data_IF_335162265666
#
_entry.id   IF_335162265666
#
_cell.length_a   1.000
_cell.length_b   1.000
_cell.length_c   1.000
_cell.angle_alpha   90.00
_cell.angle_beta   90.00
_cell.angle_gamma   90.00
#
_symmetry.space_group_name_H-M   'P 1'
#
loop_
_entity.id
_entity.type
_entity.pdbx_description
1 polymer ?
#
# COMPACT_ATOMS: atom_id res chain seq x y z
N UNK A 1 7.98 -16.54 11.90
CA UNK A 1 8.27 -15.97 10.18
C UNK A 1 7.81 -14.01 10.90
N UNK A 2 8.83 -13.57 10.83
CA UNK A 2 8.72 -11.73 10.56
C UNK A 2 8.14 -11.31 10.06
N UNK A 3 7.31 -10.14 10.77
CA UNK A 3 6.53 -9.12 9.78
C UNK A 3 7.10 -8.02 9.52
N UNK A 4 7.21 -7.54 8.36
CA UNK A 4 8.16 -5.79 8.19
C UNK A 4 6.77 -4.91 7.79
N UNK A 5 6.22 -3.82 9.14
CA UNK A 5 4.97 -3.39 8.96
C UNK A 5 5.80 -2.07 8.75
N UNK A 6 5.19 -1.24 7.58
CA UNK A 6 5.27 0.15 6.80
C UNK A 6 4.50 0.70 6.83
N UNK A 7 4.27 1.95 7.87
CA UNK A 7 3.11 3.00 8.16
C UNK A 7 3.45 3.99 7.12
N UNK A 8 2.43 4.29 6.75
CA UNK A 8 2.29 5.86 6.00
C UNK A 8 1.27 6.60 5.99
N UNK A 9 0.47 6.36 7.27
CA UNK A 9 -0.20 7.07 7.72
C UNK A 9 -0.46 7.69 9.08
N UNK A 10 0.92 7.69 9.67
CA UNK A 10 0.91 8.47 10.80
C UNK A 10 -0.04 7.93 11.98
N UNK A 11 -0.76 6.97 12.36
CA UNK A 11 -1.82 6.85 13.16
C UNK A 11 -1.53 5.56 14.30
N UNK A 12 -2.43 5.53 15.11
CA UNK A 12 -2.67 4.48 16.29
C UNK A 12 -2.44 3.05 15.80
N UNK A 13 -1.98 2.69 15.18
CA UNK A 13 -1.65 1.35 14.91
C UNK A 13 -0.69 0.09 15.73
N UNK A 14 0.26 1.46 16.34
CA UNK A 14 1.21 0.79 17.61
C UNK A 14 0.91 0.29 18.52
N UNK A 15 -0.39 0.58 19.18
CA UNK A 15 -0.63 0.09 20.17
C UNK A 15 -1.70 -1.01 20.06
N UNK A 16 -1.87 -1.57 18.83
CA UNK A 16 -2.85 -2.85 18.14
C UNK A 16 -1.19 -3.62 18.01
N UNK A 17 -0.06 -2.86 17.93
CA UNK A 17 0.78 -4.28 17.55
C UNK A 17 1.79 -4.71 18.48
N UNK A 18 1.88 -3.81 19.28
CA UNK A 18 3.12 -3.36 20.73
C UNK A 18 3.38 -4.87 20.67
N UNK A 19 2.53 -5.57 21.57
CA UNK A 19 2.60 -6.99 22.34
C UNK A 19 3.68 -8.00 21.39
N UNK A 20 3.14 -7.80 19.58
CA UNK A 20 4.03 -8.74 18.54
C UNK A 20 5.29 -7.96 18.12
N UNK A 21 5.71 -6.59 18.96
CA UNK A 21 6.83 -5.75 18.66
C UNK A 21 8.08 -6.25 19.73
N UNK A 22 7.46 -6.18 20.70
CA UNK A 22 7.81 -6.65 22.11
C UNK A 22 8.32 -8.40 21.78
N UNK A 23 7.72 -9.05 21.15
CA UNK A 23 8.08 -10.29 20.74
C UNK A 23 8.79 -10.90 19.78
N UNK A 24 9.07 -10.05 19.10
CA UNK A 24 10.08 -9.74 17.96
C UNK A 24 9.59 -10.23 16.46
N UNK A 25 8.05 -10.13 16.65
CA UNK A 25 7.14 -11.22 15.50
C UNK A 25 7.15 -10.03 14.51
N UNK A 26 7.00 -8.69 14.73
CA UNK A 26 6.88 -7.51 13.69
C UNK A 26 7.74 -6.32 13.89
N UNK A 27 8.40 -5.74 13.08
CA UNK A 27 9.16 -4.53 12.67
C UNK A 27 8.13 -3.83 12.57
N UNK A 28 8.03 -2.57 12.91
CA UNK A 28 7.30 -1.63 12.46
C UNK A 28 8.33 -0.21 12.01
N UNK A 29 7.89 0.45 10.99
CA UNK A 29 8.89 1.74 10.15
C UNK A 29 7.59 2.38 9.85
N UNK A 30 7.66 3.93 10.70
CA UNK A 30 6.95 4.98 10.44
C UNK A 30 7.38 5.62 9.38
N UNK A 31 6.47 5.99 8.26
CA UNK A 31 7.36 7.21 7.27
C UNK A 31 6.79 7.90 7.44
N UNK A 32 7.86 9.28 7.75
CA UNK A 32 7.61 10.64 8.19
C UNK A 32 7.24 11.08 7.14
N UNK A 33 6.13 11.96 6.71
CA UNK A 33 5.23 12.64 5.79
C UNK A 33 6.17 14.01 5.69
N UNK A 34 6.84 14.41 6.60
CA UNK A 34 7.71 15.88 6.54
C UNK A 34 9.03 15.92 5.19
N UNK A 35 8.49 16.89 4.37
CA UNK A 35 9.57 17.01 3.31
C UNK A 35 10.59 16.89 3.15
N UNK A 36 11.16 17.51 4.41
CA UNK A 36 12.56 17.40 4.50
C UNK A 36 13.03 15.35 5.19
N UNK A 37 12.22 14.78 4.95
CA UNK A 37 12.30 13.23 5.31
C UNK A 37 12.40 12.56 3.50
N UNK A 38 12.18 13.67 2.53
CA UNK A 38 12.04 12.82 1.27
C UNK A 38 11.63 10.99 1.27
N UNK A 39 10.07 11.60 1.42
CA UNK A 39 9.21 9.98 1.57
C UNK A 39 9.48 8.67 0.45
N UNK A 40 9.34 9.46 -0.78
CA UNK A 40 9.88 9.06 -2.20
C UNK A 40 11.62 8.49 -1.92
N UNK A 41 12.49 9.16 -1.49
CA UNK A 41 13.98 8.46 -1.12
C UNK A 41 13.52 6.68 -0.49
N UNK A 42 12.76 7.19 0.86
CA UNK A 42 12.42 5.84 1.75
C UNK A 42 12.33 4.74 1.33
N UNK A 43 10.97 5.05 0.77
CA UNK A 43 10.13 3.57 0.10
C UNK A 43 10.82 3.75 -1.38
N UNK A 44 11.71 4.17 -1.67
CA UNK A 44 12.46 3.57 -2.82
C UNK A 44 13.38 2.91 -2.03
N UNK A 45 13.91 2.96 -1.05
CA UNK A 45 15.08 2.13 -0.23
C UNK A 45 14.50 0.81 -0.08
N UNK A 46 12.92 0.79 0.41
CA UNK A 46 12.28 0.00 1.29
C UNK A 46 12.34 -1.23 -0.11
N UNK A 47 11.45 -0.30 -1.12
CA UNK A 47 11.35 -1.38 -2.57
C UNK A 47 12.43 -2.07 -3.07
N UNK A 48 13.65 -1.59 -2.66
CA UNK A 48 15.07 -2.06 -2.69
C UNK A 48 15.31 -3.29 -1.62
N UNK A 49 14.70 -3.86 -0.94
CA UNK A 49 14.66 -4.65 0.24
C UNK A 49 15.78 -4.26 1.14
N UNK A 50 15.96 -2.86 1.39
CA UNK A 50 16.49 -1.87 2.67
C UNK A 50 15.58 -1.55 3.63
N UNK A 51 16.60 -2.23 5.04
CA UNK A 51 15.23 -1.35 6.03
C UNK A 51 16.48 -0.23 6.67
N UNK A 52 15.66 0.11 7.83
CA UNK A 52 16.75 1.16 8.43
C UNK A 52 16.91 0.51 10.00
N UNK A 53 18.19 0.38 10.12
CA UNK A 53 18.52 0.15 11.39
C UNK A 53 18.06 0.60 12.89
N UNK A 54 17.29 -0.40 13.82
CA UNK A 54 16.66 -0.04 14.63
C UNK A 54 15.25 0.08 13.96
N UNK A 55 14.49 0.23 12.97
CA UNK A 55 13.53 0.60 12.11
C UNK A 55 13.30 2.26 12.39
N UNK A 56 14.23 2.76 12.29
CA UNK A 56 14.23 4.16 12.52
C UNK A 56 14.70 4.79 11.66
N UNK A 57 13.78 6.18 10.72
CA UNK A 57 14.34 6.90 9.91
C UNK A 57 15.39 8.16 10.62
N UNK A 58 16.32 8.46 10.73
CA UNK A 58 16.66 9.63 11.39
C UNK A 58 16.60 10.88 10.50
N UNK A 59 16.05 11.92 11.54
CA UNK A 59 15.81 13.14 10.77
C UNK A 59 17.07 13.72 9.51
N UNK A 60 17.09 14.54 9.02
CA UNK A 60 18.31 14.75 8.28
C UNK A 60 18.68 15.93 8.42
N UNK A 61 20.11 15.50 8.37
CA UNK A 61 21.08 16.96 8.70
C UNK A 61 21.00 18.35 8.37
N UNK A 62 20.42 19.25 8.01
CA UNK A 62 20.87 20.56 6.98
C UNK A 62 22.23 20.86 6.88
N UNK A 63 22.62 20.58 6.04
CA UNK A 63 24.34 21.00 5.46
C UNK A 63 24.08 22.52 4.51
N UNK A 64 24.99 23.42 4.66
CA UNK A 64 25.11 24.05 3.62
C UNK A 64 26.50 23.65 2.81
N UNK A 65 26.33 24.30 1.33
CA UNK A 65 27.48 23.51 0.52
C UNK A 65 26.71 25.40 -0.29
N UNK A 66 27.91 26.21 -0.11
CA UNK A 66 27.75 27.71 -0.94
C UNK A 66 26.23 28.09 -0.06
N UNK A 67 25.60 28.59 -1.31
CA UNK A 67 24.33 28.78 -1.07
C UNK A 67 23.23 28.14 -0.91
N UNK A 68 23.29 27.27 -1.31
CA UNK A 68 22.65 26.28 -1.11
C UNK A 68 22.28 25.16 0.28
N UNK A 69 21.06 24.72 0.90
CA UNK A 69 20.87 23.76 1.68
C UNK A 69 20.62 22.63 1.98
N UNK A 70 21.56 21.48 1.39
CA UNK A 70 21.29 19.91 1.22
C UNK A 70 20.60 19.67 2.77
N UNK A 71 20.20 18.20 2.76
CA UNK A 71 19.95 17.66 3.43
C UNK A 71 20.15 16.31 4.08
N UNK A 72 21.32 16.15 4.42
CA UNK A 72 22.46 14.59 4.44
C UNK A 72 21.63 13.67 5.55
N UNK A 73 21.38 12.11 5.22
CA UNK A 73 20.46 11.18 5.89
C UNK A 73 21.49 10.41 7.04
N UNK A 74 21.35 10.36 8.13
CA UNK A 74 22.16 10.25 8.89
C UNK A 74 21.90 7.69 8.98
N UNK A 75 20.87 7.93 8.12
CA UNK A 75 20.00 6.82 8.20
C UNK A 75 21.08 5.59 7.88
N UNK A 76 21.18 4.48 8.67
CA UNK A 76 21.86 3.17 8.09
C UNK A 76 20.91 2.42 7.92
N UNK A 77 21.04 2.05 6.29
CA UNK A 77 20.27 1.11 5.77
C UNK A 77 21.26 -0.27 5.87
N UNK A 78 20.21 -1.06 6.35
CA UNK A 78 20.45 -2.91 6.08
C UNK A 78 20.03 -3.87 4.96
N UNK A 79 20.34 -4.12 4.53
CA UNK A 79 19.54 -5.45 3.15
C UNK A 79 18.63 -6.19 4.21
N UNK A 80 17.61 -6.43 3.71
CA UNK A 80 16.69 -7.86 4.23
C UNK A 80 16.87 -8.56 4.26
N UNK A 81 17.77 -9.06 3.50
CA UNK A 81 17.74 -10.83 3.10
C UNK A 81 19.36 -11.20 3.63
N UNK A 82 20.09 -9.93 4.59
CA UNK A 82 21.63 -10.85 4.96
C UNK A 82 21.32 -11.66 5.80
N UNK A 83 20.22 -11.75 6.64
CA UNK A 83 19.94 -12.50 7.97
C UNK A 83 19.23 -13.75 7.27
N UNK A 84 20.61 -14.85 7.85
CA UNK A 84 20.65 -16.15 7.73
C UNK A 84 19.71 -16.66 8.31
N UNK A 85 19.09 -16.22 9.54
CA UNK A 85 18.15 -16.80 10.69
C UNK A 85 16.74 -15.78 10.73
N UNK A 86 16.36 -15.25 9.59
CA UNK A 86 15.21 -14.32 10.11
C UNK A 86 14.39 -14.47 8.93
N UNK A 87 14.03 -15.54 8.62
CA UNK A 87 13.09 -15.50 7.25
C UNK A 87 11.76 -14.31 7.27
N UNK A 88 11.66 -13.00 6.57
CA UNK A 88 10.74 -12.06 6.59
C UNK A 88 9.45 -12.97 5.90
N UNK A 89 8.37 -12.61 6.16
CA UNK A 89 7.46 -13.98 5.78
C UNK A 89 6.66 -12.95 5.13
N UNK A 90 6.02 -11.91 5.75
CA UNK A 90 5.37 -10.83 5.40
C UNK A 90 5.87 -9.56 5.14
N UNK A 91 5.36 -8.51 4.19
CA UNK A 91 6.05 -7.18 4.16
C UNK A 91 4.14 -6.73 3.90
N UNK A 92 3.81 -5.53 4.87
CA UNK A 92 2.86 -4.89 5.14
C UNK A 92 2.98 -3.35 4.79
N UNK A 93 2.60 -2.76 3.48
CA UNK A 93 2.64 -1.71 3.91
C UNK A 93 1.14 -0.56 4.04
N UNK A 94 0.95 -0.17 4.96
CA UNK A 94 -0.25 0.22 5.78
C UNK A 94 -0.08 2.27 5.18
N UNK A 95 -0.51 2.74 4.68
CA UNK A 95 -1.31 2.26 3.58
C UNK A 95 -1.03 3.19 2.29
N UNK A 96 -1.32 2.88 0.66
CA UNK A 96 -0.71 3.32 -0.62
C UNK A 96 -1.29 4.37 -0.42
N UNK A 97 -2.57 4.80 0.36
CA UNK A 97 -3.01 6.42 0.11
C UNK A 97 -2.20 7.04 0.82
N UNK A 98 -1.85 6.70 2.11
CA UNK A 98 -1.15 7.76 2.84
C UNK A 98 0.09 8.06 1.95
N UNK A 99 0.96 7.16 1.41
CA UNK A 99 1.62 7.15 0.50
C UNK A 99 1.69 7.80 -0.54
N UNK A 100 0.34 7.95 -1.28
CA UNK A 100 0.33 8.82 -2.39
C UNK A 100 0.49 10.49 -2.13
N UNK A 101 -0.86 10.15 -1.13
CA UNK A 101 -1.12 12.21 -0.21
C UNK A 101 0.28 12.01 -0.23
N UNK A 102 1.50 11.35 0.50
CA UNK A 102 2.73 12.25 1.03
C UNK A 102 3.59 12.12 -0.93
N UNK A 103 3.35 11.16 -1.95
CA UNK A 103 4.50 11.82 -3.08
C UNK A 103 3.66 12.94 -3.72
N UNK A 104 2.40 13.12 -3.47
CA UNK A 104 1.84 14.41 -3.84
C UNK A 104 2.23 15.79 -3.98
N UNK A 105 2.20 15.52 -2.39
CA UNK A 105 2.87 16.54 -1.67
C UNK A 105 4.18 16.81 -2.06
N UNK A 106 4.76 15.96 -2.03
CA UNK A 106 6.10 15.83 -2.62
C UNK A 106 6.97 16.70 -3.48
N UNK A 107 5.72 16.29 -4.83
CA UNK A 107 5.95 16.91 -6.33
C UNK A 107 5.31 17.99 -6.18
N UNK A 108 4.36 18.55 -5.08
CA UNK A 108 3.90 19.64 -5.65
C UNK A 108 5.07 20.84 -4.79
N UNK A 109 5.96 20.46 -3.99
CA UNK A 109 6.78 21.40 -3.66
C UNK A 109 8.09 21.49 -4.10
N UNK A 110 8.61 20.32 -4.74
CA UNK A 110 9.37 20.46 -5.25
C UNK A 110 9.31 20.86 -7.27
N UNK A 111 7.90 20.97 -7.59
CA UNK A 111 7.75 21.53 -8.84
C UNK A 111 7.65 23.24 -8.38
N UNK A 112 7.49 23.78 -7.41
CA UNK A 112 7.08 24.97 -7.02
C UNK A 112 9.17 25.51 -6.66
N UNK A 113 9.99 24.96 -6.30
CA UNK A 113 11.14 25.06 -5.99
C UNK A 113 11.78 25.27 -7.67
N UNK A 114 11.61 24.84 -8.63
CA UNK A 114 12.17 24.83 -9.91
C UNK A 114 11.18 25.72 -10.75
N UNK A 115 10.25 26.34 -10.24
CA UNK A 115 9.37 27.90 -11.21
C UNK A 115 9.83 28.88 -10.28
N UNK A 116 10.43 29.00 -9.18
CA UNK A 116 11.02 30.63 -9.30
C UNK A 116 12.08 30.78 -9.99
N UNK A 117 11.20 31.80 -10.71
CA UNK A 117 12.83 32.77 -11.34
C UNK A 117 13.38 33.36 -10.53
N UNK A 118 14.41 33.16 -10.67
CA UNK A 118 15.44 34.21 -9.53
C UNK A 118 15.11 35.80 -9.91
N UNK A 119 14.37 36.32 -10.96
CA UNK A 119 13.97 37.61 -11.30
C UNK A 119 12.27 38.22 -10.60
N UNK A 120 11.60 37.09 -10.57
CA UNK A 120 10.04 37.33 -9.76
C UNK A 120 10.33 37.83 -8.24
N UNK A 121 11.00 38.91 -7.85
CA UNK A 121 11.08 38.89 -6.95
C UNK A 121 9.85 40.05 -6.45
N UNK A 122 8.78 39.18 -6.21
CA UNK A 122 7.54 39.98 -5.86
C UNK A 122 6.71 39.31 -4.82
N UNK A 123 6.59 39.48 -3.83
CA UNK A 123 6.04 39.46 -2.61
C UNK A 123 6.01 38.04 -2.08
N UNK A 124 6.80 38.24 -1.02
CA UNK A 124 6.79 37.95 0.53
C UNK A 124 5.33 37.35 1.38
N UNK A 125 5.16 36.32 1.38
CA UNK A 125 4.21 36.07 2.32
C UNK A 125 3.45 34.44 1.77
N UNK A 126 3.64 33.50 2.71
CA UNK A 126 2.61 32.54 2.55
C UNK A 126 3.70 31.48 1.49
N UNK A 127 3.89 29.97 2.56
CA UNK A 127 4.12 28.86 1.41
C UNK A 127 3.17 28.73 0.92
N UNK A 128 2.74 28.99 -0.59
CA UNK A 128 1.65 28.69 -1.64
C UNK A 128 1.93 27.16 -1.36
N UNK A 129 1.66 26.46 -1.10
CA UNK A 129 1.24 24.87 -1.20
C UNK A 129 1.08 24.92 -2.16
N UNK A 130 1.49 24.28 -3.84
CA UNK A 130 1.76 24.71 -5.04
C UNK A 130 0.54 23.37 -5.53
N UNK A 131 0.02 24.91 -6.11
CA UNK A 131 -1.56 24.08 -6.99
C UNK A 131 -1.01 22.56 -7.64
N UNK A 132 -1.94 21.21 -7.51
CA UNK A 132 -1.38 19.89 -8.25
C UNK A 132 -1.81 20.02 -9.66
N UNK A 133 -0.89 19.78 -10.29
CA UNK A 133 -0.74 19.31 -11.85
C UNK A 133 -1.32 18.53 -11.91
N UNK A 134 -1.97 17.94 -13.36
CA UNK A 134 -2.56 16.11 -13.54
C UNK A 134 -1.20 15.85 -13.73
N UNK A 135 0.05 16.56 -14.13
CA UNK A 135 1.38 15.80 -14.39
C UNK A 135 1.50 15.03 -13.36
N UNK A 136 1.73 15.32 -12.23
CA UNK A 136 1.48 15.60 -10.60
C UNK A 136 0.82 13.89 -9.83
N UNK A 137 -0.45 13.76 -10.65
CA UNK A 137 -1.32 12.65 -10.45
C UNK A 137 -0.68 11.44 -11.19
N UNK A 138 -0.05 12.14 -12.57
CA UNK A 138 0.31 11.03 -13.62
C UNK A 138 2.12 10.44 -12.90
N UNK A 139 2.24 11.21 -12.37
CA UNK A 139 3.99 10.61 -11.44
C UNK A 139 3.49 9.62 -10.16
N UNK A 140 2.43 9.75 -9.55
CA UNK A 140 2.31 9.66 -8.42
C UNK A 140 1.67 8.16 -8.98
N UNK A 141 0.59 8.04 -9.33
CA UNK A 141 0.37 6.48 -9.83
C UNK A 141 1.68 6.16 -10.24
N UNK A 142 2.56 6.38 -11.48
CA UNK A 142 3.50 5.65 -12.13
C UNK A 142 4.39 4.87 -10.98
N UNK A 143 4.81 6.18 -9.74
CA UNK A 143 5.57 5.40 -8.66
C UNK A 143 5.05 4.45 -7.54
N UNK A 144 3.47 4.98 -7.55
CA UNK A 144 2.59 3.48 -6.79
C UNK A 144 3.20 2.11 -7.56
N UNK A 145 2.70 2.13 -8.76
CA UNK A 145 2.75 1.05 -9.85
C UNK A 145 4.04 0.10 -9.35
N UNK A 146 5.19 1.12 -9.81
CA UNK A 146 6.49 0.84 -9.74
C UNK A 146 6.86 0.23 -8.16
N UNK A 147 6.12 0.83 -7.12
CA UNK A 147 6.53 0.30 -5.59
C UNK A 147 5.76 -0.72 -5.60
N UNK A 148 4.42 -0.89 -6.20
CA UNK A 148 4.20 -2.44 -5.87
C UNK A 148 4.63 -3.39 -6.26
N UNK A 149 5.23 -3.28 -7.74
CA UNK A 149 5.97 -4.45 -8.45
C UNK A 149 7.22 -4.64 -8.06
N UNK A 150 8.10 -3.88 -7.43
CA UNK A 150 9.32 -3.73 -6.68
C UNK A 150 8.72 -5.00 -5.48
N UNK A 151 8.03 -4.22 -4.43
CA UNK A 151 7.87 -4.83 -3.12
C UNK A 151 7.65 -6.25 -3.71
N UNK A 152 6.54 -6.72 -4.47
CA UNK A 152 5.98 -7.83 -5.02
C UNK A 152 7.61 -8.87 -5.26
N UNK A 153 8.61 -8.33 -6.26
CA UNK A 153 9.66 -8.72 -6.86
C UNK A 153 10.61 -9.07 -5.79
N UNK A 154 10.38 -8.87 -4.11
CA UNK A 154 11.06 -8.88 -2.93
C UNK A 154 11.05 -11.14 -2.66
N UNK A 155 12.23 -10.97 -2.46
CA UNK A 155 11.90 -12.47 -2.01
C UNK A 155 11.44 -12.78 -0.77
N UNK A 156 9.90 -12.59 -0.55
CA UNK A 156 8.81 -12.75 0.65
C UNK A 156 7.92 -13.26 -0.18
N UNK A 157 7.70 -14.58 0.59
CA UNK A 157 6.20 -15.15 0.41
C UNK A 157 5.32 -14.10 0.46
N UNK A 158 4.77 -13.36 1.14
CA UNK A 158 3.67 -12.50 1.37
C UNK A 158 3.68 -10.94 1.26
N UNK A 159 3.01 -10.14 0.54
CA UNK A 159 3.12 -8.76 0.50
C UNK A 159 1.82 -8.77 0.89
N UNK A 160 1.28 -7.89 1.38
CA UNK A 160 -0.06 -7.20 1.96
C UNK A 160 0.26 -5.44 1.48
N UNK A 161 -1.15 -4.99 1.29
CA UNK A 161 -1.09 -3.34 0.56
C UNK A 161 -2.41 -3.13 1.59
N UNK A 162 -2.54 -2.24 2.05
CA UNK A 162 -3.78 -1.03 2.51
C UNK A 162 -4.24 -0.18 1.48
N UNK A 163 -5.29 0.26 1.54
CA UNK A 163 -5.69 1.57 0.69
C UNK A 163 -7.07 1.74 1.46
N UNK A 164 -7.21 3.16 1.75
CA UNK A 164 -8.84 3.87 1.69
C UNK A 164 -9.57 3.15 0.13
N UNK A 165 -10.80 3.52 0.11
CA UNK A 165 -11.59 3.45 -0.83
C UNK A 165 -12.04 4.52 -1.12
N UNK A 166 -12.04 5.14 -2.49
CA UNK A 166 -12.81 5.88 -3.25
C UNK A 166 -13.88 5.72 -4.61
N UNK A 167 -13.98 6.67 -5.30
CA UNK A 167 -14.94 6.50 -6.51
C UNK A 167 -13.61 6.56 -7.60
N UNK A 168 -13.01 5.54 -8.12
CA UNK A 168 -12.70 6.01 -9.89
C UNK A 168 -13.34 5.52 -10.78
N UNK A 169 -12.19 5.36 -11.85
CA UNK A 169 -12.43 5.17 -13.43
C UNK A 169 -11.99 3.91 -13.88
N UNK A 170 -12.33 2.69 -14.30
CA UNK A 170 -11.87 1.63 -15.02
C UNK A 170 -11.98 2.27 -16.90
N UNK A 171 -10.87 1.98 -17.68
CA UNK A 171 -10.73 2.07 -18.73
C UNK A 171 -11.17 0.20 -19.92
N UNK A 172 -12.43 -0.10 -19.84
CA UNK A 172 -12.68 -1.51 -20.58
C UNK A 172 -13.15 -1.44 -22.04
N UNK A 173 -12.03 -1.85 -23.06
CA UNK A 173 -11.69 -1.87 -24.23
C UNK A 173 -12.58 -0.44 -24.77
N UNK A 174 -11.52 0.82 -24.36
CA UNK A 174 -12.34 1.70 -24.35
C UNK A 174 -13.69 2.81 -23.65
N UNK A 175 -13.80 1.78 -22.98
CA UNK A 175 -15.68 2.46 -22.23
C UNK A 175 -14.86 3.01 -20.79
N UNK A 176 -14.87 3.99 -20.73
CA UNK A 176 -15.17 4.18 -19.06
C UNK A 176 -16.16 3.66 -18.40
N UNK A 177 -15.81 3.18 -17.03
CA UNK A 177 -16.84 2.67 -16.27
C UNK A 177 -16.61 3.06 -15.07
N UNK A 178 -17.21 3.69 -14.57
CA UNK A 178 -16.99 3.99 -12.64
C UNK A 178 -16.83 2.78 -11.86
N UNK A 179 -15.96 2.51 -11.01
CA UNK A 179 -15.39 1.27 -10.12
C UNK A 179 -15.26 2.08 -8.63
N UNK A 180 -15.64 1.12 -7.73
CA UNK A 180 -14.95 1.31 -6.01
C UNK A 180 -13.64 0.60 -5.83
N UNK A 181 -12.60 1.40 -5.34
CA UNK A 181 -11.22 0.58 -5.50
C UNK A 181 -10.45 1.12 -4.70
N UNK A 182 -9.00 1.33 -4.28
CA UNK A 182 -8.38 1.63 -3.80
C UNK A 182 -8.12 3.45 -4.25
N UNK A 183 -8.12 3.97 -2.82
CA UNK A 183 -7.60 5.36 -2.98
C UNK A 183 -6.15 5.84 -3.69
N UNK A 184 -5.69 6.31 -4.57
CA UNK A 184 -4.95 7.06 -4.90
C UNK A 184 -4.87 7.90 -5.36
N UNK A 185 -4.53 9.36 -5.27
CA UNK A 185 -4.34 10.23 -6.18
C UNK A 185 -3.78 10.02 -7.15
N UNK A 186 -5.61 10.46 -8.26
CA UNK A 186 -5.66 10.15 -9.12
C UNK A 186 -6.66 9.08 -9.93
N UNK A 187 -8.14 9.48 -10.29
CA UNK A 187 -8.93 8.41 -10.52
C UNK A 187 -8.72 7.47 -11.30
N UNK A 188 -7.83 7.24 -12.28
CA UNK A 188 -6.45 6.38 -13.01
C UNK A 188 -6.58 5.15 -12.52
N UNK A 189 -5.89 5.10 -11.63
CA UNK A 189 -5.26 4.30 -10.31
C UNK A 189 -5.72 3.29 -9.94
N UNK A 190 -7.42 3.79 -9.49
CA UNK A 190 -7.89 2.88 -8.52
C UNK A 190 -8.62 1.87 -9.36
N UNK A 191 -9.12 1.85 -10.43
CA UNK A 191 -9.38 0.58 -11.22
C UNK A 191 -8.11 -0.16 -11.81
N UNK A 192 -7.19 0.42 -11.73
CA UNK A 192 -5.49 -0.53 -12.15
C UNK A 192 -5.09 -1.76 -11.41
N UNK A 193 -5.08 -1.04 -9.87
CA UNK A 193 -3.99 -1.58 -8.56
C UNK A 193 -4.84 -2.63 -8.29
N UNK A 194 -6.13 -3.26 -8.42
CA UNK A 194 -6.91 -4.31 -8.22
C UNK A 194 -5.95 -5.88 -8.93
N UNK A 195 -5.20 -4.97 -10.51
CA UNK A 195 -5.15 -5.75 -11.51
C UNK A 195 -3.39 -5.92 -11.27
N UNK A 196 -2.84 -5.48 -10.26
CA UNK A 196 -1.33 -5.91 -10.07
C UNK A 196 -1.24 -6.63 -8.71
N UNK A 197 -2.24 -7.29 -8.35
CA UNK A 197 -2.07 -7.67 -7.04
C UNK A 197 -2.56 -9.56 -7.45
N UNK A 198 -2.46 -10.57 -6.67
CA UNK A 198 -3.04 -11.97 -6.86
C UNK A 198 -4.61 -11.64 -6.39
N UNK A 199 -4.67 -11.33 -5.05
CA UNK A 199 -6.00 -11.11 -4.66
C UNK A 199 -6.20 -9.93 -4.28
N UNK A 200 -7.46 -8.79 -4.12
CA UNK A 200 -7.89 -7.61 -3.78
C UNK A 200 -9.08 -8.06 -3.08
N UNK A 201 -9.59 -7.69 -1.87
CA UNK A 201 -10.50 -7.51 -0.65
C UNK A 201 -10.69 -6.32 -0.80
N UNK A 202 -12.13 -6.19 -1.04
CA UNK A 202 -13.02 -4.90 -0.15
C UNK A 202 -13.73 -5.14 1.24
N UNK A 203 -13.22 -4.42 2.04
CA UNK A 203 -13.42 -4.37 3.38
C UNK A 203 -14.48 -4.22 3.51
N UNK A 204 -15.34 -4.48 4.62
CA UNK A 204 -16.92 -3.44 4.93
C UNK A 204 -16.90 -4.36 6.19
N UNK A 205 -16.83 -3.23 7.25
CA UNK A 205 -17.49 -3.44 8.87
C UNK A 205 -18.83 -3.49 8.90
N UNK A 206 -19.71 -4.17 9.85
CA UNK A 206 -21.00 -4.61 10.32
C UNK A 206 -21.13 -4.14 11.85
N UNK A 207 -21.66 -3.33 12.39
CA UNK A 207 -22.14 -3.56 13.93
C UNK A 207 -21.03 -2.27 14.30
N UNK A 208 -21.37 -2.33 16.00
CA UNK A 208 -20.37 -1.40 16.49
C UNK A 208 -20.07 -2.53 17.84
N UNK A 209 -19.05 -1.35 18.04
CA UNK A 209 -18.27 -2.12 19.28
C UNK A 209 -17.82 -3.62 19.26
N UNK A 210 -18.10 -4.28 20.07
CA UNK A 210 -17.23 -5.75 20.36
C UNK A 210 -18.35 -6.58 19.39
N UNK A 211 -19.88 -6.23 18.67
CA UNK A 211 -20.30 -6.36 17.85
C UNK A 211 -19.74 -6.80 16.29
N UNK A 212 -18.66 -5.49 16.32
CA UNK A 212 -18.45 -5.10 14.82
C UNK A 212 -17.52 -6.61 14.04
N UNK A 213 -18.51 -6.85 13.06
CA UNK A 213 -17.56 -8.02 12.13
C UNK A 213 -17.51 -7.40 11.19
N UNK A 214 -16.34 -7.88 10.38
CA UNK A 214 -15.65 -7.20 9.72
C UNK A 214 -15.42 -8.71 8.14
N UNK A 215 -16.27 -8.01 6.98
CA UNK A 215 -16.05 -9.05 5.76
C UNK A 215 -15.58 -8.78 4.72
N UNK A 216 -14.68 -9.58 4.21
CA UNK A 216 -13.81 -9.43 3.18
C UNK A 216 -14.27 -9.76 1.95
N UNK A 217 -14.99 -9.05 1.26
CA UNK A 217 -15.32 -9.42 -0.15
C UNK A 217 -14.02 -10.02 -0.71
N UNK A 218 -14.67 -11.11 -2.20
CA UNK A 218 -13.30 -11.65 -2.91
C UNK A 218 -14.01 -11.87 -4.27
N UNK A 219 -14.95 -11.27 -4.52
CA UNK A 219 -15.92 -10.87 -5.91
C UNK A 219 -15.97 -9.94 -6.23
N UNK A 220 -16.47 -9.40 -7.82
CA UNK A 220 -16.72 -7.63 -7.85
C UNK A 220 -18.19 -7.64 -7.19
N UNK A 221 -18.28 -6.75 -6.28
CA UNK A 221 -19.83 -6.83 -5.52
C UNK A 221 -20.74 -5.98 -5.53
N UNK A 222 -22.08 -5.86 -6.00
CA UNK A 222 -22.99 -5.11 -5.95
C UNK A 222 -23.22 -4.76 -4.85
N UNK A 223 -22.54 -3.72 -4.17
CA UNK A 223 -23.34 -2.80 -3.37
C UNK A 223 -24.63 -2.31 -3.42
N UNK A 224 -26.14 -2.42 -2.92
CA UNK A 224 -26.98 -2.06 -3.30
C UNK A 224 -27.36 0.13 -3.08
N UNK A 225 -26.42 0.18 -1.84
CA UNK A 225 -26.25 1.57 -1.66
C UNK A 225 -25.27 2.19 -2.95
N UNK A 226 -24.40 1.56 -3.08
CA UNK A 226 -24.16 2.33 -4.57
C UNK A 226 -25.10 2.79 -5.87
N UNK A 227 -24.69 3.55 -6.88
CA UNK A 227 -25.38 3.92 -7.96
C UNK A 227 -25.52 2.74 -8.89
N UNK A 228 -26.77 2.56 -9.39
CA UNK A 228 -26.61 1.40 -10.32
C UNK A 228 -25.12 1.49 -11.23
N UNK A 229 -24.86 -0.06 -11.51
CA UNK A 229 -23.64 -0.04 -12.08
C UNK A 229 -22.39 0.15 -11.58
N UNK A 230 -22.24 0.62 -10.73
CA UNK A 230 -21.02 0.75 -9.61
C UNK A 230 -20.96 -0.50 -9.02
N UNK A 231 -19.83 -1.09 -9.25
CA UNK A 231 -19.15 -2.52 -8.43
C UNK A 231 -17.65 -1.79 -7.50
N UNK A 232 -17.66 -2.85 -6.11
CA UNK A 232 -16.42 -3.00 -5.82
C UNK A 232 -15.62 -3.88 -6.78
N UNK A 233 -14.60 -3.52 -6.53
CA UNK A 233 -13.07 -4.41 -7.17
C UNK A 233 -12.75 -5.20 -6.55
N UNK A 234 -12.87 -6.26 -6.27
CA UNK A 234 -12.76 -7.38 -5.83
C UNK A 234 -12.08 -8.63 -6.43
N UNK A 235 -10.94 -9.80 -6.05
CA UNK A 235 -10.75 -10.86 -6.47
C UNK A 235 -10.29 -11.79 -5.71
N UNK A 236 -10.62 -13.00 -5.44
CA UNK A 236 -9.26 -14.10 -5.14
C UNK A 236 -8.82 -14.98 -6.49
N UNK A 237 -7.76 -14.45 -7.27
CA UNK A 237 -7.15 -15.00 -7.99
C UNK A 237 -6.33 -16.28 -7.89
N UNK A 238 -6.07 -16.47 -6.39
CA UNK A 238 -5.07 -17.24 -5.85
C UNK A 238 -5.86 -18.60 -6.04
N UNK A 239 -6.86 -18.84 -5.87
CA UNK A 239 -8.09 -19.69 -6.17
C UNK A 239 -8.27 -20.35 -7.20
N UNK A 240 -7.84 -22.18 -7.03
CA UNK A 240 -7.64 -22.56 -8.43
C UNK A 240 -9.32 -22.76 -9.17
N UNK A 241 -9.62 -22.71 -10.91
CA UNK A 241 -10.50 -23.01 -11.05
C UNK A 241 -11.47 -23.95 -10.30
N UNK A 242 -10.59 -25.19 -10.46
CA UNK A 242 -11.25 -26.44 -9.69
C UNK A 242 -11.32 -26.55 -8.22
N UNK A 243 -10.83 -25.48 -7.36
CA UNK A 243 -11.45 -25.27 -6.07
C UNK A 243 -12.10 -24.42 -6.01
N UNK A 244 -13.06 -23.34 -7.09
CA UNK A 244 -13.42 -22.58 -7.27
C UNK A 244 -14.97 -23.19 -6.73
N UNK A 245 -15.55 -23.97 -6.44
CA UNK A 245 -16.65 -24.32 -6.07
C UNK A 245 -16.78 -24.59 -4.68
N UNK A 246 -15.44 -25.09 -4.40
CA UNK A 246 -15.75 -25.32 -2.93
C UNK A 246 -15.37 -24.62 -2.04
N UNK A 247 -14.44 -23.36 -2.92
CA UNK A 247 -14.42 -22.21 -1.75
C UNK A 247 -15.58 -21.52 -2.19
N UNK A 248 -16.32 -20.83 -2.83
CA UNK A 248 -17.86 -20.43 -2.90
C UNK A 248 -19.00 -21.07 -1.98
N UNK A 249 -18.55 -22.83 -1.94
CA UNK A 249 -19.24 -23.32 -0.80
C UNK A 249 -19.24 -22.79 0.78
N UNK A 250 -18.22 -22.95 0.73
CA UNK A 250 -17.30 -22.50 2.14
C UNK A 250 -17.64 -20.77 2.94
N UNK A 251 -17.85 -20.26 1.81
CA UNK A 251 -17.83 -18.84 1.91
C UNK A 251 -19.01 -18.01 1.18
N UNK A 252 -20.52 -18.93 1.35
CA UNK A 252 -21.60 -18.09 0.27
C UNK A 252 -21.67 -16.62 0.64
N UNK A 253 -22.04 -15.98 -0.34
CA UNK A 253 -22.42 -14.45 -0.09
C UNK A 253 -21.21 -13.69 -0.49
N UNK A 254 -20.13 -13.97 -1.44
CA UNK A 254 -18.78 -13.47 -1.95
C UNK A 254 -18.06 -12.79 -0.77
N UNK A 255 -18.11 -13.55 0.13
CA UNK A 255 -17.64 -12.70 1.18
C UNK A 255 -16.79 -13.53 2.27
N UNK A 256 -15.59 -13.60 2.55
CA UNK A 256 -14.51 -14.22 3.72
C UNK A 256 -15.07 -13.51 5.04
N UNK A 257 -15.60 -14.06 6.48
CA UNK A 257 -15.87 -13.42 7.31
C UNK A 257 -14.70 -13.15 8.22
N UNK A 258 -14.29 -12.07 8.64
CA UNK A 258 -12.57 -11.98 8.89
C UNK A 258 -12.91 -12.00 10.55
N UNK A 259 -12.96 -13.36 10.65
CA UNK A 259 -12.85 -13.06 12.54
C UNK A 259 -11.54 -13.81 12.92
N UNK A 260 -11.09 -13.77 13.98
CA UNK A 260 -9.63 -14.01 14.48
C UNK A 260 -9.46 -15.21 14.45
N UNK A 261 -10.11 -16.08 14.53
CA UNK A 261 -9.67 -17.68 14.65
C UNK A 261 -10.46 -18.42 13.04
N UNK A 262 -11.08 -17.99 11.59
CA UNK A 262 -11.87 -18.92 10.39
C UNK A 262 -11.41 -18.46 9.57
N UNK A 263 -11.98 -17.30 8.87
CA UNK A 263 -12.11 -16.83 7.49
C UNK A 263 -10.84 -16.53 6.73
N UNK A 264 -9.75 -15.77 7.57
CA UNK A 264 -8.65 -15.63 6.99
C UNK A 264 -8.14 -17.30 6.71
N UNK A 265 -8.16 -17.74 7.71
CA UNK A 265 -7.18 -19.02 7.80
C UNK A 265 -7.47 -20.03 7.07
N UNK A 266 -8.54 -19.91 6.69
CA UNK A 266 -9.51 -21.09 6.04
C UNK A 266 -8.85 -20.87 4.40
N UNK A 267 -8.89 -19.33 4.26
CA UNK A 267 -8.80 -18.76 2.61
C UNK A 267 -7.33 -19.06 2.36
N UNK A 268 -6.43 -19.36 3.32
CA UNK A 268 -5.34 -19.18 3.11
C UNK A 268 -4.56 -20.90 3.01
N UNK A 269 -5.50 -21.59 3.58
CA UNK A 269 -5.64 -23.20 3.34
C UNK A 269 -6.00 -23.76 1.77
N UNK A 270 -6.60 -22.69 1.12
CA UNK A 270 -7.14 -22.59 -0.26
C UNK A 270 -6.01 -22.23 -1.02
N UNK A 271 -5.45 -21.47 -0.84
CA UNK A 271 -4.28 -20.88 -1.18
C UNK A 271 -3.32 -21.63 -1.51
N UNK A 272 -2.52 -21.99 0.01
CA UNK A 272 -1.39 -22.91 -0.20
C UNK A 272 -1.87 -24.83 -0.79
N UNK A 273 -2.97 -24.95 -1.02
CA UNK A 273 -3.33 -26.09 -1.69
C UNK A 273 -3.12 -25.96 -2.88
N UNK A 274 -3.37 -24.79 -3.32
CA UNK A 274 -3.14 -24.10 -4.77
C UNK A 274 -1.75 -23.77 -5.17
N UNK A 275 -0.94 -23.32 -4.08
CA UNK A 275 0.43 -23.58 -4.62
C UNK A 275 1.19 -24.77 -4.42
N UNK A 276 1.06 -25.72 -3.71
CA UNK A 276 1.41 -26.93 -4.02
C UNK A 276 1.18 -27.85 -4.94
N UNK A 277 -0.05 -27.57 -5.91
CA UNK A 277 -0.35 -28.02 -6.93
C UNK A 277 0.05 -27.36 -7.97
N UNK A 278 0.85 -26.42 -8.03
CA UNK A 278 1.33 -25.56 -8.98
C UNK A 278 2.59 -25.65 -9.08
N UNK A 279 3.47 -26.33 -8.32
CA UNK A 279 4.95 -26.31 -7.92
C UNK A 279 4.86 -27.98 -8.29
N UNK A 280 4.39 -29.02 -8.04
CA UNK A 280 4.26 -30.22 -8.40
C UNK A 280 4.52 -30.46 -9.71
N UNK A 281 5.14 -31.20 -10.01
CA UNK A 281 6.05 -31.70 -11.49
C UNK A 281 4.86 -32.28 -12.03
N UNK A 282 4.60 -31.54 -13.67
CA UNK A 282 3.73 -31.94 -14.05
C UNK A 282 3.57 -33.60 -14.67
N UNK A 283 3.22 -34.48 -14.46
CA UNK A 283 3.18 -35.71 -14.87
C UNK A 283 3.07 -35.89 -16.64
#
# INVERSE_FOLDING_TARGET
MRTRFICTDGGSLWEALADYVEAGFVDTLLVPAASDFNPFAIMNKLAKGMWPEGGIVNRPTPKKIGNDTRYETNTAWLPWTDHETDTIGLIVTDSLTGYSSMLLNDFAIKSNRKGSDPNNSGDEEGEKFGSNTLTHYGDVQTTIKNYINAIVALPCPFSYFTALEDGGTENVTGVKRPVFGPQIAGNAATGELPKMVTNCFHLQAEGVGAERKVKAFYDDHPDPSLPPNMKWKAKASSILPEQRLDFVKTFPGGFIPLTLTDGLRTFMTFKDEADIRLRAPKK
#
